data_IF_673540848915
#
_entry.id   IF_673540848915
#
_cell.length_a   1.000
_cell.length_b   1.000
_cell.length_c   1.000
_cell.angle_alpha   90.00
_cell.angle_beta   90.00
_cell.angle_gamma   90.00
#
_symmetry.space_group_name_H-M   'P 1'
#
loop_
_entity.id
_entity.type
_entity.pdbx_description
1 polymer ?
#
# COMPACT_ATOMS: atom_id res chain seq x y z
N UNK A 1 -20.50 -20.86 2.32
CA UNK A 1 -19.79 -20.70 1.08
C UNK A 1 -18.85 -19.45 0.82
N UNK A 2 -18.72 -18.62 1.45
CA UNK A 2 -18.52 -17.44 0.93
C UNK A 2 -16.85 -16.56 1.47
N UNK A 3 -16.16 -17.11 2.11
CA UNK A 3 -15.29 -16.43 2.46
C UNK A 3 -13.90 -16.57 1.59
N UNK A 4 -14.40 -17.16 0.28
CA UNK A 4 -12.92 -16.99 -0.52
C UNK A 4 -13.05 -15.76 -1.71
N UNK A 5 -14.72 -15.26 -1.81
CA UNK A 5 -14.49 -14.47 -2.84
C UNK A 5 -14.15 -13.15 -2.47
N UNK A 6 -14.56 -13.09 -1.38
CA UNK A 6 -13.97 -11.81 -0.35
C UNK A 6 -12.37 -12.02 0.06
N UNK A 7 -11.65 -12.56 0.21
CA UNK A 7 -10.61 -12.26 0.20
C UNK A 7 -9.40 -12.46 -1.51
N UNK A 8 -10.23 -12.57 -1.96
CA UNK A 8 -9.83 -12.22 -3.90
C UNK A 8 -9.90 -10.90 -3.67
N UNK A 9 -11.56 -10.39 -3.68
CA UNK A 9 -11.63 -9.28 -3.72
C UNK A 9 -10.23 -7.86 -2.94
N UNK A 10 -10.34 -8.55 -1.58
CA UNK A 10 -9.70 -7.22 -0.94
C UNK A 10 -8.02 -7.42 -1.49
N UNK A 11 -7.19 -8.80 -2.26
CA UNK A 11 -6.17 -8.61 -2.40
C UNK A 11 -6.15 -7.79 -4.31
N UNK A 12 -7.42 -8.22 -4.63
CA UNK A 12 -7.27 -7.05 -6.11
C UNK A 12 -7.08 -5.88 -5.74
N UNK A 13 -8.07 -5.18 -4.62
CA UNK A 13 -8.03 -3.63 -4.57
C UNK A 13 -7.24 -3.30 -3.58
N UNK A 14 -5.95 -4.29 -3.44
CA UNK A 14 -4.63 -3.42 -2.45
C UNK A 14 -3.79 -3.65 -3.86
N UNK A 15 -4.00 -4.74 -4.61
CA UNK A 15 -2.69 -4.33 -5.63
C UNK A 15 -3.45 -3.70 -6.75
N UNK A 16 -4.55 -2.69 -6.95
CA UNK A 16 -4.97 -1.74 -7.44
C UNK A 16 -4.19 -0.28 -6.80
N UNK A 17 -3.93 -0.31 -5.39
CA UNK A 17 -3.36 0.47 -4.55
C UNK A 17 -1.75 0.49 -4.94
N UNK A 18 -1.41 -0.50 -4.55
CA UNK A 18 0.32 -0.60 -5.17
C UNK A 18 0.46 -0.40 -6.42
N UNK A 19 -0.27 -0.47 -7.68
CA UNK A 19 -0.26 0.28 -8.65
C UNK A 19 -0.81 1.77 -8.95
N UNK A 20 -1.36 2.16 -8.00
CA UNK A 20 -1.61 3.29 -8.04
C UNK A 20 -0.78 4.54 -7.62
N UNK A 21 -0.16 3.96 -6.44
CA UNK A 21 0.75 4.37 -6.01
C UNK A 21 2.31 4.37 -6.68
N UNK A 22 2.72 3.71 -7.36
CA UNK A 22 3.68 3.56 -8.24
C UNK A 22 3.34 4.39 -9.36
N UNK A 23 1.99 4.31 -9.84
CA UNK A 23 1.80 5.61 -10.46
C UNK A 23 2.00 7.47 -10.59
N UNK A 24 1.65 7.43 -9.54
CA UNK A 24 1.71 8.84 -8.42
C UNK A 24 3.65 8.78 -8.88
N UNK A 25 4.48 8.46 -8.40
CA UNK A 25 6.32 7.60 -8.87
C UNK A 25 6.02 8.04 -10.37
N UNK A 26 5.58 7.82 -11.23
CA UNK A 26 5.29 7.48 -12.55
C UNK A 26 6.47 6.61 -12.71
N UNK A 27 6.44 5.32 -11.86
CA UNK A 27 7.21 4.05 -12.13
C UNK A 27 6.56 3.00 -12.13
N UNK A 28 6.93 1.75 -12.46
CA UNK A 28 5.67 0.46 -12.19
C UNK A 28 6.69 -0.56 -11.31
N UNK A 29 5.28 -0.82 -11.22
CA UNK A 29 4.76 -2.21 -10.34
C UNK A 29 6.13 -3.43 -10.05
N UNK A 30 6.67 -4.20 -9.24
CA UNK A 30 7.23 -5.32 -9.73
C UNK A 30 6.60 -6.44 -10.95
N UNK A 31 7.16 -6.71 -11.44
CA UNK A 31 7.15 -7.88 -12.37
C UNK A 31 6.60 -8.88 -11.88
N UNK A 32 5.41 -9.45 -11.98
CA UNK A 32 4.75 -10.46 -11.29
C UNK A 32 3.95 -10.36 -9.87
N UNK A 33 3.59 -9.00 -9.60
CA UNK A 33 3.48 -8.33 -8.21
C UNK A 33 2.27 -9.57 -7.49
N UNK A 34 2.24 -10.26 -6.76
CA UNK A 34 1.08 -11.28 -5.92
C UNK A 34 1.05 -10.97 -4.92
N UNK A 35 -0.01 -10.69 -4.59
CA UNK A 35 -0.64 -10.00 -3.30
C UNK A 35 -0.56 -10.74 -2.29
N UNK A 36 0.09 -10.99 -0.65
CA UNK A 36 0.73 -11.32 -0.03
C UNK A 36 0.45 -10.85 1.13
N UNK A 37 0.89 -11.44 2.31
CA UNK A 37 0.84 -10.71 3.55
C UNK A 37 2.33 -10.04 4.14
N UNK A 38 3.56 -10.40 3.27
CA UNK A 38 4.50 -9.52 3.38
C UNK A 38 4.80 -8.40 2.49
N UNK A 39 3.92 -8.24 1.07
CA UNK A 39 3.97 -7.30 0.17
C UNK A 39 2.97 -6.34 1.17
N UNK A 40 1.90 -6.80 1.71
CA UNK A 40 0.83 -5.89 2.33
C UNK A 40 1.28 -5.48 3.40
N UNK A 41 2.52 -5.80 4.21
CA UNK A 41 3.37 -5.43 5.26
C UNK A 41 3.85 -4.21 5.10
N UNK A 42 4.96 -4.45 3.92
CA UNK A 42 5.95 -3.93 3.06
C UNK A 42 5.02 -2.42 2.09
N UNK A 43 3.75 -3.13 2.00
CA UNK A 43 3.55 -1.73 1.24
C UNK A 43 2.82 -0.49 2.42
N UNK A 44 1.92 -1.33 3.66
CA UNK A 44 2.03 -0.67 4.47
C UNK A 44 3.13 0.26 5.08
N UNK A 45 4.14 0.23 5.86
CA UNK A 45 5.53 0.82 5.76
C UNK A 45 6.15 1.96 4.63
N UNK A 46 5.96 1.79 3.31
CA UNK A 46 5.60 2.54 2.02
C UNK A 46 4.68 3.67 2.85
N UNK A 47 3.73 3.24 2.47
CA UNK A 47 2.44 4.60 2.98
C UNK A 47 2.67 5.55 3.96
N UNK A 48 2.78 4.66 5.31
CA UNK A 48 3.83 5.44 6.61
C UNK A 48 5.09 6.33 6.08
N UNK A 49 6.06 5.63 5.43
CA UNK A 49 6.92 6.90 5.00
C UNK A 49 6.02 7.89 4.12
N UNK A 50 5.18 7.48 2.93
CA UNK A 50 5.02 8.22 2.13
C UNK A 50 4.52 9.77 2.78
N UNK A 51 3.88 9.19 4.18
CA UNK A 51 3.28 10.65 4.71
C UNK A 51 4.08 11.65 4.95
N UNK A 52 5.65 11.70 4.93
CA UNK A 52 6.09 12.39 5.16
C UNK A 52 6.60 13.19 3.84
N UNK A 53 6.00 12.53 2.81
CA UNK A 53 5.74 13.40 1.73
C UNK A 53 4.85 13.94 0.87
N UNK A 54 3.61 14.29 1.98
CA UNK A 54 2.57 14.68 1.67
C UNK A 54 3.04 16.66 2.28
N UNK A 55 2.64 17.23 1.42
CA UNK A 55 2.54 18.77 1.65
C UNK A 55 1.70 19.40 2.08
N UNK A 56 0.52 18.95 2.73
CA UNK A 56 -0.59 19.63 3.61
C UNK A 56 -0.30 19.26 4.95
N UNK A 57 -0.31 19.89 5.75
CA UNK A 57 -0.57 20.10 7.29
C UNK A 57 -1.77 19.36 7.89
N UNK A 58 -2.76 19.37 6.93
CA UNK A 58 -3.93 18.11 6.76
C UNK A 58 -3.54 16.64 7.21
N UNK A 59 -3.62 16.39 8.86
CA UNK A 59 -2.88 14.99 8.56
C UNK A 59 -4.40 14.04 8.53
N UNK A 60 -4.26 13.30 7.52
CA UNK A 60 -4.87 11.97 6.88
C UNK A 60 -4.86 11.16 8.16
N UNK A 61 -5.78 10.92 8.40
CA UNK A 61 -5.87 9.60 9.91
C UNK A 61 -5.61 8.37 8.96
N UNK A 62 -5.12 8.03 8.36
CA UNK A 62 -4.79 6.50 8.16
C UNK A 62 -5.05 5.77 9.20
N UNK A 63 -6.13 5.06 9.65
CA UNK A 63 -6.56 4.71 10.98
C UNK A 63 -5.85 3.37 11.41
N UNK A 64 -4.35 4.44 11.71
CA UNK A 64 -3.07 2.91 12.20
C UNK A 64 -3.03 2.89 13.80
N UNK A 65 -4.30 3.19 14.44
CA UNK A 65 -4.18 2.48 15.47
C UNK A 65 -4.30 1.47 15.79
N UNK A 66 -4.86 0.69 14.92
CA UNK A 66 -5.68 -0.51 14.90
C UNK A 66 -4.56 -1.51 13.99
N UNK A 67 -3.69 -1.20 13.43
CA UNK A 67 -2.63 -1.83 12.43
C UNK A 67 -2.55 -3.17 13.07
N UNK A 68 -3.49 -4.43 11.80
CA UNK A 68 -2.71 -5.55 12.15
C UNK A 68 -1.01 -5.48 11.78
N UNK A 69 -0.34 -6.55 11.96
CA UNK A 69 1.20 -6.45 12.53
C UNK A 69 1.80 -7.28 11.21
N UNK A 70 0.51 -8.76 11.02
CA UNK A 70 0.91 -9.62 10.72
C UNK A 70 -0.29 -10.25 10.23
N UNK A 71 -0.01 -11.37 9.23
CA UNK A 71 -1.17 -12.02 8.91
C UNK A 71 -2.17 -10.94 7.78
N UNK A 72 -3.25 -12.50 7.21
CA UNK A 72 -4.32 -12.28 6.37
C UNK A 72 -4.99 -10.53 7.07
N UNK A 73 -5.53 -10.39 7.85
CA UNK A 73 -5.70 -9.30 8.47
C UNK A 73 -4.90 -7.84 8.17
N UNK A 74 -3.75 -8.06 7.84
CA UNK A 74 -3.31 -6.94 7.40
C UNK A 74 -3.76 -6.48 5.35
N UNK A 75 -4.12 -7.97 4.89
CA UNK A 75 -4.70 -7.45 3.74
C UNK A 75 -5.67 -6.69 3.53
N UNK A 76 -6.70 -7.69 4.34
CA UNK A 76 -8.39 -7.28 4.96
C UNK A 76 -8.18 -5.70 5.44
N UNK A 77 -7.79 -5.40 6.21
CA UNK A 77 -7.67 -3.63 6.49
C UNK A 77 -7.07 -3.06 5.72
N UNK A 78 -5.99 -3.25 5.04
CA UNK A 78 -5.69 -2.46 3.83
C UNK A 78 -6.52 -1.86 2.96
N UNK A 79 -6.99 -2.99 2.84
CA UNK A 79 -7.98 -3.25 1.32
C UNK A 79 -9.99 -2.09 2.11
N UNK A 80 -9.87 -2.35 3.13
CA UNK A 80 -11.07 -2.12 3.99
C UNK A 80 -11.10 -0.61 4.22
N UNK A 81 -10.13 -0.40 5.36
CA UNK A 81 -9.83 0.87 5.86
C UNK A 81 -8.87 2.15 5.20
N UNK A 82 -8.11 1.51 4.02
CA UNK A 82 -6.86 3.02 3.35
C UNK A 82 -7.60 2.68 2.11
N UNK A 83 -8.11 2.01 1.13
CA UNK A 83 -8.64 2.26 -0.15
C UNK A 83 -9.68 3.20 -0.39
N UNK A 84 -10.45 3.59 1.00
CA UNK A 84 -11.87 3.87 0.55
C UNK A 84 -11.32 5.75 0.29
N UNK A 85 -12.08 7.33 0.58
CA UNK A 85 -11.70 7.94 0.64
C UNK A 85 -10.07 8.89 1.25
N UNK A 86 -9.72 8.06 2.10
CA UNK A 86 -8.47 8.25 2.56
C UNK A 86 -7.48 8.07 1.44
N UNK A 87 -7.00 7.17 0.35
CA UNK A 87 -5.97 7.20 -0.23
C UNK A 87 -5.96 7.84 -1.32
N UNK A 88 -7.31 8.07 -2.43
CA UNK A 88 -7.26 9.18 -3.48
C UNK A 88 -7.08 10.47 -2.86
N UNK A 89 -7.63 11.28 -1.66
CA UNK A 89 -7.30 12.44 -0.99
C UNK A 89 -5.54 12.15 -0.70
N UNK A 90 -5.30 11.54 0.01
CA UNK A 90 -3.49 10.59 0.33
C UNK A 90 -3.16 11.36 -0.84
N UNK A 91 -3.44 10.54 -2.33
CA UNK A 91 -2.61 10.62 -3.10
C UNK A 91 -2.56 11.03 -3.88
N UNK A 92 -3.41 12.32 -3.90
CA UNK A 92 -3.10 13.78 -4.87
C UNK A 92 -2.52 14.33 -4.09
N UNK A 93 -1.96 14.83 -2.63
CA UNK A 93 -1.14 15.58 -1.61
C UNK A 93 0.02 14.95 -1.64
N UNK A 94 0.52 13.68 -2.48
CA UNK A 94 1.67 13.37 -2.19
C UNK A 94 2.82 14.41 -3.57
N UNK A 95 4.14 14.44 -3.07
CA UNK A 95 5.09 14.87 -4.17
C UNK A 95 5.80 13.73 -4.25
N UNK A 96 5.46 13.66 -5.91
CA UNK A 96 5.88 12.85 -6.76
C UNK A 96 7.65 11.86 -6.63
N UNK A 97 8.29 13.23 -6.21
CA UNK A 97 9.89 13.24 -5.95
C UNK A 97 10.12 12.75 -4.72
N UNK A 98 9.45 12.52 -3.89
CA UNK A 98 9.39 12.19 -2.42
C UNK A 98 9.19 10.83 -2.50
N UNK A 99 8.20 10.45 -3.02
CA UNK A 99 7.29 9.00 -3.41
C UNK A 99 8.54 8.40 -3.95
N UNK A 100 8.87 8.54 -4.78
CA UNK A 100 9.72 7.70 -5.93
C UNK A 100 11.28 7.71 -4.81
N UNK A 101 12.04 8.30 -4.23
CA UNK A 101 12.60 8.29 -3.05
C UNK A 101 12.00 6.60 -2.31
N UNK A 102 11.00 7.24 -1.58
CA UNK A 102 10.35 5.86 -1.03
C UNK A 102 10.33 4.37 -1.32
N UNK A 103 9.92 4.71 -3.07
CA UNK A 103 9.67 3.27 -4.09
C UNK A 103 11.28 3.11 -3.85
N UNK A 104 12.23 3.86 -4.20
CA UNK A 104 13.32 3.41 -4.46
C UNK A 104 14.28 2.64 -3.41
N UNK A 105 13.83 3.37 -1.98
CA UNK A 105 14.44 2.76 -0.60
C UNK A 105 13.77 1.56 -0.21
N UNK A 106 12.54 1.10 -1.36
CA UNK A 106 11.84 -0.40 -0.68
C UNK A 106 11.58 -0.95 -1.77
N UNK A 107 12.25 -0.59 -2.96
CA UNK A 107 11.99 -1.48 -4.12
C UNK A 107 12.69 -3.12 -3.95
N UNK A 108 13.87 -3.35 -3.18
CA UNK A 108 14.61 -4.48 -2.97
C UNK A 108 13.44 -5.38 -2.00
N UNK A 109 13.02 -4.62 -0.90
CA UNK A 109 12.24 -5.36 0.19
C UNK A 109 10.77 -5.53 -0.72
N UNK A 110 10.51 -4.34 -1.80
CA UNK A 110 8.93 -5.40 -2.14
C UNK A 110 9.48 -6.34 -3.35
N UNK A 111 10.18 -6.75 -3.89
CA UNK A 111 10.48 -7.62 -4.92
C UNK A 111 10.97 -8.78 -3.95
N UNK A 112 11.37 -8.90 -2.80
CA UNK A 112 11.47 -9.86 -1.89
C UNK A 112 9.99 -10.41 -1.43
N UNK A 113 9.23 -9.33 -1.22
CA UNK A 113 7.89 -9.83 -0.43
C UNK A 113 7.26 -10.18 -1.36
N UNK A 114 7.19 -10.00 -2.80
CA UNK A 114 6.64 -10.40 -3.86
C UNK A 114 6.70 -11.95 -4.49
N UNK A 115 8.43 -12.43 -3.63
CA UNK A 115 8.54 -14.01 -4.06
C UNK A 115 8.25 -14.58 -3.12
N UNK A 116 7.66 -13.69 -2.17
CA UNK A 116 7.00 -14.49 -0.24
C UNK A 116 8.53 -14.97 0.32
N UNK A 117 9.65 -14.39 0.33
CA UNK A 117 10.74 -14.53 1.13
C UNK A 117 11.05 -12.80 1.80
#
# INVERSE_FOLDING_TARGET
MSTETAAADDKHKLKQMIVAFYAIANDKPPAGLEINERVAGVFSTMLDEARKCTNSVAYVPIPFGSKPTSGTGVVIWMAKEVWGMAFDSFSEELNSACVKGVLRNWNTKMKMATLNI
#
